data_IF_084075699161
#
_entry.id   IF_084075699161
#
_cell.length_a   1.000
_cell.length_b   1.000
_cell.length_c   1.000
_cell.angle_alpha   90.00
_cell.angle_beta   90.00
_cell.angle_gamma   90.00
#
_symmetry.space_group_name_H-M   'P 1'
#
loop_
_entity.id
_entity.type
_entity.pdbx_description
1 polymer ?
#
# COMPACT_ATOMS: atom_id res chain seq x y z
N UNK A 1 -34.18 67.21 -8.60
CA UNK A 1 -33.04 66.70 -8.24
C UNK A 1 -33.08 64.96 -8.61
N UNK A 2 -32.09 64.46 -9.27
CA UNK A 2 -31.94 62.56 -9.43
C UNK A 2 -30.58 62.69 -9.20
N UNK A 3 -30.80 61.70 -7.63
CA UNK A 3 -29.71 61.05 -7.44
C UNK A 3 -29.44 60.16 -8.36
N UNK A 4 -27.97 59.92 -8.64
CA UNK A 4 -27.05 59.18 -9.86
C UNK A 4 -26.97 57.90 -8.88
N UNK A 5 -27.19 57.07 -9.33
CA UNK A 5 -26.78 55.41 -8.86
C UNK A 5 -25.89 55.27 -9.54
N UNK A 6 -24.92 54.99 -8.18
CA UNK A 6 -22.84 54.62 -8.53
C UNK A 6 -22.86 52.93 -8.58
N UNK A 7 -23.15 52.44 -9.92
CA UNK A 7 -22.61 51.47 -10.39
C UNK A 7 -21.20 50.78 -9.87
N UNK A 8 -21.67 49.57 -9.28
CA UNK A 8 -20.29 49.48 -8.58
C UNK A 8 -19.47 48.16 -9.14
N UNK A 9 -18.04 48.88 -9.60
CA UNK A 9 -17.45 47.93 -10.55
C UNK A 9 -17.16 46.99 -9.64
N UNK A 10 -16.82 45.99 -10.47
CA UNK A 10 -16.28 44.48 -10.13
C UNK A 10 -14.89 44.51 -9.51
N UNK A 11 -14.73 44.32 -8.41
CA UNK A 11 -13.20 44.82 -7.96
C UNK A 11 -12.41 43.78 -8.01
N UNK A 12 -11.11 43.81 -9.11
CA UNK A 12 -10.48 43.23 -9.22
C UNK A 12 -9.42 42.45 -8.36
N UNK A 13 -9.60 40.97 -8.41
CA UNK A 13 -9.30 40.26 -7.26
C UNK A 13 -7.25 40.57 -6.97
N UNK A 14 -7.59 40.52 -5.28
CA UNK A 14 -6.08 41.18 -5.03
C UNK A 14 -5.24 40.63 -4.70
N UNK A 15 -3.31 41.03 -5.12
CA UNK A 15 -2.54 40.01 -5.14
C UNK A 15 -2.20 38.95 -3.70
N UNK A 16 -3.03 39.30 -2.92
CA UNK A 16 -3.07 38.34 -1.85
C UNK A 16 -3.94 37.06 -2.08
N UNK A 17 -5.68 37.22 -2.74
CA UNK A 17 -6.62 36.27 -3.25
C UNK A 17 -5.81 35.40 -4.17
N UNK A 18 -4.83 35.67 -4.97
CA UNK A 18 -4.54 35.00 -5.91
C UNK A 18 -3.13 33.94 -4.92
N UNK A 19 -2.73 34.43 -3.72
CA UNK A 19 -1.55 34.13 -3.02
C UNK A 19 -2.04 33.16 -2.19
N UNK A 20 -3.35 33.41 -2.04
CA UNK A 20 -4.53 32.36 -1.24
C UNK A 20 -4.78 30.68 -1.97
N UNK A 21 -5.12 31.26 -3.25
CA UNK A 21 -5.91 29.77 -4.21
C UNK A 21 -4.32 29.24 -4.42
N UNK A 22 -2.80 29.46 -3.91
CA UNK A 22 -1.70 28.71 -4.40
C UNK A 22 -1.70 27.91 -2.95
N UNK A 23 -2.51 27.84 -1.93
CA UNK A 23 -2.14 27.29 -0.94
C UNK A 23 -2.91 25.80 -0.99
N UNK A 24 -3.00 25.12 -1.60
CA UNK A 24 -3.26 23.87 -2.09
C UNK A 24 -2.51 23.35 -1.02
N UNK A 25 -2.89 22.21 -0.14
CA UNK A 25 -2.29 22.01 1.01
C UNK A 25 -1.78 20.99 0.10
N UNK A 26 -0.53 20.25 0.46
CA UNK A 26 0.33 19.20 -0.49
C UNK A 26 -1.17 17.28 0.55
N UNK A 27 -2.25 17.47 -0.17
CA UNK A 27 -2.93 16.67 -0.08
C UNK A 27 -2.69 15.05 0.00
N UNK A 28 -2.56 14.67 1.01
CA UNK A 28 -1.90 12.96 1.05
C UNK A 28 -2.96 12.32 -0.38
N UNK A 29 -2.00 11.99 -1.29
CA UNK A 29 -2.96 11.59 -2.35
C UNK A 29 -3.20 9.91 -2.12
N UNK A 30 -3.84 8.90 -3.45
CA UNK A 30 -3.92 7.78 -3.08
C UNK A 30 -2.54 7.03 -3.17
N UNK A 31 -1.68 8.00 -4.16
CA UNK A 31 -0.10 6.95 -4.58
C UNK A 31 0.80 7.58 -3.12
N UNK A 32 0.31 8.29 -2.31
CA UNK A 32 1.42 8.26 -0.99
C UNK A 32 1.13 7.62 0.08
N UNK A 33 -0.16 7.28 0.06
CA UNK A 33 -0.53 5.87 1.06
C UNK A 33 -0.70 4.46 0.52
N UNK A 34 -0.58 4.30 -0.77
CA UNK A 34 -0.14 3.34 -1.40
C UNK A 34 1.94 3.07 -1.37
N UNK A 35 2.16 4.06 -1.42
CA UNK A 35 3.75 3.73 -1.14
C UNK A 35 4.13 3.39 0.22
N UNK A 36 3.51 4.23 1.11
CA UNK A 36 3.54 3.91 2.40
C UNK A 36 3.65 2.74 2.97
N UNK A 37 1.85 2.04 2.59
CA UNK A 37 1.59 0.87 3.19
C UNK A 37 1.99 -0.32 2.10
N UNK A 38 2.30 -0.39 1.02
CA UNK A 38 3.14 -1.50 0.57
C UNK A 38 4.42 -1.73 1.39
N UNK A 39 5.38 -0.72 1.76
CA UNK A 39 6.80 -1.10 2.57
C UNK A 39 6.19 -1.62 3.44
N UNK A 40 5.31 -1.65 4.84
CA UNK A 40 5.21 -2.22 5.84
C UNK A 40 5.01 -3.82 5.96
N UNK A 41 4.30 -4.25 4.54
CA UNK A 41 4.37 -5.68 4.27
C UNK A 41 5.90 -6.29 3.88
N UNK A 42 6.39 -5.64 3.55
CA UNK A 42 7.48 -5.79 2.72
C UNK A 42 8.73 -6.03 3.56
N UNK A 43 8.86 -5.08 4.73
CA UNK A 43 9.56 -5.31 5.70
C UNK A 43 8.85 -6.08 6.74
N UNK A 44 7.68 -5.87 7.28
CA UNK A 44 7.22 -7.06 8.66
C UNK A 44 7.34 -7.86 8.31
N UNK A 45 6.84 -8.34 6.97
CA UNK A 45 6.70 -9.75 6.82
C UNK A 45 8.32 -11.07 6.99
N UNK A 46 9.49 -10.19 6.54
CA UNK A 46 10.31 -10.48 7.04
C UNK A 46 10.80 -10.84 8.80
N UNK A 47 10.19 -9.66 9.35
CA UNK A 47 10.89 -9.68 10.79
C UNK A 47 9.44 -10.68 11.48
N UNK A 48 8.57 -10.81 11.42
CA UNK A 48 7.41 -11.77 11.48
C UNK A 48 7.99 -13.20 11.43
N UNK A 49 8.50 -13.27 10.23
CA UNK A 49 9.19 -14.67 9.30
C UNK A 49 10.57 -14.82 10.63
N UNK A 50 11.46 -13.99 11.25
CA UNK A 50 12.62 -14.42 11.79
C UNK A 50 11.79 -14.90 13.43
N UNK A 51 10.96 -13.99 13.92
CA UNK A 51 10.49 -14.23 14.62
C UNK A 51 9.71 -15.11 15.28
N UNK A 52 9.11 -15.77 14.27
CA UNK A 52 8.23 -17.03 14.31
C UNK A 52 9.32 -18.09 14.29
N UNK A 53 10.53 -17.84 13.49
CA UNK A 53 11.42 -18.83 13.51
C UNK A 53 12.29 -19.19 14.64
N UNK A 54 12.78 -18.12 15.46
CA UNK A 54 13.14 -17.79 16.78
C UNK A 54 12.34 -18.27 17.97
N UNK A 55 11.02 -18.06 18.30
CA UNK A 55 9.81 -18.96 18.56
C UNK A 55 10.16 -19.95 18.13
N UNK A 56 10.01 -20.76 17.16
CA UNK A 56 10.21 -22.08 17.48
C UNK A 56 11.69 -22.67 17.52
N UNK A 57 12.20 -21.97 17.38
CA UNK A 57 13.95 -22.33 17.89
C UNK A 57 14.33 -22.41 19.22
N UNK A 58 13.80 -21.26 19.96
CA UNK A 58 13.74 -20.84 21.22
C UNK A 58 12.62 -21.82 22.04
N UNK A 59 11.93 -22.37 21.39
CA UNK A 59 10.76 -23.45 21.54
C UNK A 59 9.62 -22.50 22.98
N UNK A 60 9.62 -21.48 22.44
CA UNK A 60 8.43 -20.29 23.20
C UNK A 60 7.43 -20.28 22.72
N UNK A 61 6.62 -20.38 23.82
CA UNK A 61 5.40 -20.34 23.15
C UNK A 61 4.78 -19.02 23.27
N UNK A 62 5.50 -18.16 24.15
CA UNK A 62 4.96 -16.66 24.10
C UNK A 62 5.32 -15.98 22.59
N UNK A 63 6.60 -16.10 22.40
CA UNK A 63 6.88 -15.88 21.11
C UNK A 63 5.99 -15.98 19.67
N UNK A 64 5.28 -17.44 19.87
CA UNK A 64 4.78 -18.03 18.76
C UNK A 64 3.42 -17.03 18.51
N UNK A 65 2.76 -16.96 20.13
CA UNK A 65 1.47 -16.34 19.88
C UNK A 65 1.77 -15.05 19.33
N UNK A 66 2.50 -14.39 20.05
CA UNK A 66 3.34 -12.68 19.59
C UNK A 66 3.56 -12.69 17.98
N UNK A 67 4.33 -13.66 17.32
CA UNK A 67 4.18 -13.78 16.12
C UNK A 67 2.96 -13.61 15.25
N UNK A 68 2.45 -14.98 16.12
CA UNK A 68 0.94 -15.48 14.85
C UNK A 68 -0.01 -13.77 15.46
N UNK A 69 -0.23 -13.86 15.92
CA UNK A 69 -0.95 -12.36 16.29
C UNK A 69 -0.47 -10.97 15.21
N UNK A 70 0.62 -10.94 15.13
CA UNK A 70 1.55 -10.23 14.69
C UNK A 70 1.46 -10.09 13.02
N UNK A 71 1.15 -11.61 12.53
CA UNK A 71 0.86 -11.90 10.90
C UNK A 71 -0.64 -11.37 11.11
N UNK A 72 -1.43 -11.80 11.85
CA UNK A 72 -2.57 -11.18 10.95
C UNK A 72 -2.72 -9.97 11.59
N UNK A 73 -2.12 -8.97 12.40
CA UNK A 73 -2.07 -7.34 12.14
C UNK A 73 -1.97 -7.23 10.90
N UNK A 74 -0.37 -7.92 10.53
CA UNK A 74 0.24 -7.44 8.67
C UNK A 74 -0.46 -7.90 8.11
N UNK A 75 -1.96 -8.31 7.90
CA UNK A 75 -2.54 -9.22 7.04
C UNK A 75 -3.90 -7.91 6.89
N UNK A 76 -3.90 -6.86 8.08
CA UNK A 76 -4.94 -6.03 7.96
C UNK A 76 -3.89 -4.69 7.12
N UNK A 77 -3.01 -5.05 7.69
CA UNK A 77 -2.23 -3.80 6.53
C UNK A 77 -1.99 -3.89 5.19
N UNK A 78 -1.45 -5.34 5.10
CA UNK A 78 -1.73 -5.92 3.31
C UNK A 78 -2.61 -5.86 2.61
N UNK A 79 -3.95 -5.67 2.93
CA UNK A 79 -5.38 -5.62 2.87
C UNK A 79 -6.11 -4.30 2.17
N UNK A 80 -5.33 -3.38 2.53
CA UNK A 80 -5.27 -1.76 3.02
C UNK A 80 -4.18 -1.21 2.18
N UNK A 81 -2.77 -2.03 2.05
CA UNK A 81 -2.16 -1.93 0.64
C UNK A 81 -2.51 -2.34 -0.77
N UNK A 82 -3.20 -3.08 -0.58
CA UNK A 82 -3.75 -4.21 -1.82
C UNK A 82 -5.47 -3.47 -2.85
N UNK A 83 -6.16 -2.33 -1.70
CA UNK A 83 -7.17 -1.69 -2.03
C UNK A 83 -6.84 -0.23 -2.46
N UNK A 84 -5.58 0.02 -1.94
CA UNK A 84 -4.99 1.36 -2.05
C UNK A 84 -4.04 1.48 -3.48
N UNK A 85 -3.71 0.47 -3.91
CA UNK A 85 -3.34 0.42 -5.76
C UNK A 85 -4.44 0.80 -6.89
N UNK A 86 -5.19 0.05 -6.35
CA UNK A 86 -6.34 0.52 -8.30
C UNK A 86 -6.36 1.96 -8.11
N UNK A 87 -6.79 2.75 -6.86
CA UNK A 87 -6.63 4.17 -6.68
C UNK A 87 -5.35 4.98 -6.66
N UNK A 88 -4.03 4.44 -6.65
CA UNK A 88 -3.20 4.83 -7.31
C UNK A 88 -3.19 5.19 -8.63
N UNK A 89 -3.53 4.10 -9.21
CA UNK A 89 -3.49 3.81 -10.65
C UNK A 89 -4.84 4.72 -11.58
N UNK A 90 -5.86 4.83 -10.82
CA UNK A 90 -6.90 5.81 -11.63
C UNK A 90 -6.43 6.95 -11.23
N UNK A 91 -5.79 7.76 -10.09
CA UNK A 91 -4.76 9.08 -10.21
C UNK A 91 -4.01 9.73 -10.88
N UNK A 92 -3.30 8.50 -11.90
CA UNK A 92 -2.34 8.70 -12.23
C UNK A 92 -2.72 8.46 -13.47
N UNK A 93 -3.96 8.09 -14.18
CA UNK A 93 -4.66 8.16 -15.02
C UNK A 93 -5.63 9.21 -15.22
N UNK A 94 -6.53 9.66 -14.15
CA UNK A 94 -6.98 11.11 -14.64
C UNK A 94 -6.37 12.14 -14.08
N UNK A 95 -5.33 12.35 -13.81
CA UNK A 95 -4.25 13.47 -13.55
C UNK A 95 -3.58 13.62 -14.36
N UNK A 96 -3.66 12.86 -15.68
CA UNK A 96 -2.65 12.97 -16.99
C UNK A 96 -1.50 13.13 -16.70
N UNK A 97 -0.38 12.67 -15.90
CA UNK A 97 0.22 11.98 -15.72
C UNK A 97 1.17 10.48 -16.23
N UNK A 98 0.34 10.01 -17.09
CA UNK A 98 0.87 9.39 -18.24
C UNK A 98 1.11 10.10 -19.31
N UNK A 99 2.52 9.51 -19.95
CA UNK A 99 3.31 9.74 -21.02
C UNK A 99 2.14 10.01 -22.32
N UNK A 100 2.33 10.96 -22.56
CA UNK A 100 1.45 11.51 -23.77
C UNK A 100 1.56 10.57 -25.36
N UNK A 101 2.77 10.21 -25.27
CA UNK A 101 3.32 9.45 -26.83
C UNK A 101 2.60 8.09 -26.55
N UNK A 102 1.59 7.04 -26.99
CA UNK A 102 0.93 6.50 -27.21
C UNK A 102 2.12 5.18 -26.96
N UNK A 103 3.33 4.91 -27.54
CA UNK A 103 4.25 3.83 -27.49
C UNK A 103 4.48 4.11 -26.11
N UNK A 104 4.86 4.64 -25.48
CA UNK A 104 5.70 4.97 -24.06
C UNK A 104 4.67 4.53 -22.82
N UNK A 105 3.13 5.23 -23.59
CA UNK A 105 2.46 5.02 -22.42
C UNK A 105 1.75 3.81 -22.53
N UNK A 106 1.71 2.94 -23.12
CA UNK A 106 1.40 1.30 -23.67
C UNK A 106 2.61 1.00 -22.68
N UNK A 107 3.62 0.79 -22.98
CA UNK A 107 4.66 0.64 -22.62
C UNK A 107 4.63 0.37 -20.40
N UNK A 108 4.23 1.60 -20.29
CA UNK A 108 4.34 1.88 -19.15
C UNK A 108 3.06 1.47 -18.36
N UNK A 109 1.62 1.54 -18.98
CA UNK A 109 0.93 0.92 -18.80
C UNK A 109 0.73 -0.79 -18.67
N UNK A 110 1.13 -1.75 -19.31
CA UNK A 110 1.67 -2.52 -19.58
C UNK A 110 2.62 -3.15 -17.92
N UNK A 111 3.57 -2.59 -17.49
CA UNK A 111 4.37 -2.63 -16.91
C UNK A 111 3.87 -2.53 -15.41
N UNK A 112 2.57 -1.69 -15.50
CA UNK A 112 1.76 -1.55 -14.27
C UNK A 112 1.32 -2.47 -13.87
N UNK A 113 0.34 -3.14 -14.68
CA UNK A 113 -0.61 -4.22 -15.36
C UNK A 113 0.04 -5.39 -14.84
N UNK A 114 1.05 -5.39 -15.12
CA UNK A 114 2.24 -6.85 -14.95
C UNK A 114 2.38 -6.92 -13.29
N UNK A 115 2.80 -5.84 -12.69
CA UNK A 115 3.17 -6.06 -11.39
C UNK A 115 1.87 -5.41 -10.41
N UNK A 116 0.79 -5.39 -10.93
CA UNK A 116 -0.38 -5.71 -10.06
C UNK A 116 -1.07 -6.87 -10.12
N UNK A 117 -0.79 -7.40 -11.23
CA UNK A 117 -1.18 -9.09 -12.02
C UNK A 117 -0.07 -9.77 -10.87
N UNK A 118 1.25 -9.72 -10.83
CA UNK A 118 2.24 -10.51 -9.51
C UNK A 118 2.29 -9.85 -8.26
N UNK A 119 1.81 -8.85 -7.66
CA UNK A 119 1.56 -8.72 -6.81
C UNK A 119 0.13 -9.04 -6.11
N UNK A 120 -1.18 -8.92 -7.26
CA UNK A 120 -2.37 -9.74 -6.64
C UNK A 120 -1.91 -11.28 -6.39
N UNK A 121 -1.42 -12.04 -7.10
CA UNK A 121 -0.96 -13.46 -7.33
C UNK A 121 -0.25 -13.64 -5.83
N UNK A 122 0.91 -12.49 -5.63
CA UNK A 122 1.64 -13.09 -3.96
C UNK A 122 0.42 -12.40 -2.90
N UNK A 123 -0.09 -11.66 -3.25
CA UNK A 123 -1.04 -12.02 -2.49
C UNK A 123 -2.36 -12.77 -1.86
N UNK A 124 -2.58 -13.25 -3.01
CA UNK A 124 -3.60 -14.27 -2.68
C UNK A 124 -3.46 -15.58 -2.15
N UNK A 125 -1.33 -15.88 -2.04
CA UNK A 125 -0.75 -16.61 -1.73
C UNK A 125 -0.56 -16.35 -0.53
N UNK A 126 -0.66 -15.36 -0.43
CA UNK A 126 -0.19 -15.12 1.07
C UNK A 126 -0.92 -14.84 2.20
N UNK A 127 -2.56 -14.99 1.95
CA UNK A 127 -3.95 -14.63 2.56
C UNK A 127 -4.37 -16.40 2.86
N UNK A 128 -3.53 -17.24 2.35
CA UNK A 128 -3.52 -18.61 2.74
C UNK A 128 -3.20 -18.15 4.27
N UNK A 129 -2.39 -18.15 4.76
CA UNK A 129 -1.45 -17.97 5.74
C UNK A 129 -2.27 -17.87 6.78
N UNK A 130 -2.74 -16.75 7.12
CA UNK A 130 -4.03 -15.51 8.44
C UNK A 130 -5.04 -16.53 8.20
N UNK A 131 -5.25 -17.09 6.99
CA UNK A 131 -6.47 -18.17 7.10
C UNK A 131 -6.37 -19.30 7.57
N UNK A 132 -4.90 -20.17 7.39
CA UNK A 132 -4.61 -20.71 7.98
C UNK A 132 -4.76 -20.95 9.77
N UNK A 133 -3.59 -19.83 10.33
CA UNK A 133 -3.91 -19.22 11.48
C UNK A 133 -5.12 -19.27 12.32
N UNK A 134 -6.10 -18.40 11.56
CA UNK A 134 -7.23 -18.10 11.69
C UNK A 134 -8.27 -19.57 12.68
N UNK A 135 -8.45 -19.85 11.39
CA UNK A 135 -8.90 -21.47 11.63
C UNK A 135 -8.70 -22.34 12.82
N UNK A 136 -7.24 -22.49 12.72
CA UNK A 136 -6.67 -23.06 14.02
C UNK A 136 -6.91 -22.27 14.98
N UNK A 137 -6.57 -21.02 15.58
CA UNK A 137 -6.76 -20.06 16.61
C UNK A 137 -8.22 -20.39 17.30
N UNK A 138 -9.24 -20.77 16.27
CA UNK A 138 -10.49 -21.01 16.76
C UNK A 138 -10.21 -22.29 17.65
N UNK A 139 -9.32 -23.76 16.77
CA UNK A 139 -9.12 -24.81 17.63
C UNK A 139 -8.54 -24.60 19.02
N UNK A 140 -7.51 -23.60 19.30
CA UNK A 140 -6.66 -23.41 20.05
C UNK A 140 -7.12 -22.68 21.07
N UNK A 141 -8.22 -21.88 20.85
CA UNK A 141 -9.43 -21.31 22.01
C UNK A 141 -10.27 -22.09 22.70
N UNK A 142 -10.82 -23.56 21.60
CA UNK A 142 -11.55 -24.45 22.21
C UNK A 142 -10.40 -25.66 23.36
N UNK A 143 -9.25 -24.78 22.87
CA UNK A 143 -7.92 -26.29 24.03
C UNK A 143 -7.03 -27.04 23.41
N UNK A 144 -7.63 -27.14 21.97
CA UNK A 144 -6.79 -27.76 21.29
C UNK A 144 -4.88 -27.68 21.36
N UNK A 145 -4.11 -28.16 21.15
CA UNK A 145 -2.64 -27.76 20.75
C UNK A 145 -2.34 -27.00 19.05
N UNK A 146 -1.31 -26.18 19.19
CA UNK A 146 -1.13 -26.11 17.72
C UNK A 146 -0.46 -27.37 17.00
N UNK A 147 -1.21 -28.13 16.17
CA UNK A 147 -0.16 -29.01 14.98
C UNK A 147 1.19 -28.50 14.84
N UNK A 148 2.01 -29.59 14.92
CA UNK A 148 3.14 -29.28 15.17
C UNK A 148 3.92 -29.22 13.43
N UNK A 149 3.29 -29.83 12.44
CA UNK A 149 3.33 -29.51 10.74
C UNK A 149 2.87 -27.95 10.80
N UNK A 150 2.17 -27.28 11.31
CA UNK A 150 1.96 -26.01 11.30
C UNK A 150 2.61 -25.19 11.79
N UNK A 151 3.17 -25.49 12.84
CA UNK A 151 4.77 -24.76 13.52
C UNK A 151 5.60 -24.35 12.46
N UNK A 152 5.66 -25.22 11.62
CA UNK A 152 6.80 -25.56 10.54
C UNK A 152 6.58 -24.73 9.51
N UNK A 153 4.96 -24.98 8.44
CA UNK A 153 4.49 -24.41 7.41
C UNK A 153 4.19 -22.97 7.44
N UNK A 154 4.08 -22.37 8.65
CA UNK A 154 3.41 -20.77 8.76
C UNK A 154 5.01 -19.83 8.35
N UNK A 155 5.72 -20.39 9.36
CA UNK A 155 6.87 -19.48 8.87
C UNK A 155 7.77 -19.69 7.50
N UNK A 156 7.51 -21.13 7.12
CA UNK A 156 8.12 -21.02 5.66
C UNK A 156 7.09 -20.57 4.56
N UNK A 157 5.79 -20.78 4.74
CA UNK A 157 5.26 -20.11 4.09
C UNK A 157 5.24 -18.50 4.08
N UNK A 158 5.66 -18.07 5.35
CA UNK A 158 5.64 -16.54 5.44
C UNK A 158 7.16 -16.12 4.84
N UNK A 159 8.23 -17.20 4.59
CA UNK A 159 9.59 -16.95 4.23
C UNK A 159 9.17 -16.68 2.89
N UNK A 160 8.43 -17.79 1.72
CA UNK A 160 7.91 -17.70 0.60
C UNK A 160 7.30 -16.38 0.27
N UNK A 161 6.20 -15.55 0.62
CA UNK A 161 5.57 -14.53 0.72
C UNK A 161 6.43 -13.46 0.81
N UNK A 162 7.64 -13.57 1.34
CA UNK A 162 8.44 -12.08 1.87
C UNK A 162 9.45 -12.62 0.72
N UNK A 163 9.59 -13.45 0.00
CA UNK A 163 10.38 -13.32 -1.50
C UNK A 163 9.57 -13.08 -2.28
N UNK A 164 8.13 -13.30 -2.26
CA UNK A 164 7.01 -13.13 -3.33
C UNK A 164 6.99 -11.60 -3.11
N UNK A 165 7.44 -10.60 -2.15
CA UNK A 165 6.84 -9.51 -1.81
C UNK A 165 8.17 -8.46 -2.30
N UNK A 166 9.28 -9.00 -1.57
CA UNK A 166 10.31 -8.42 -2.82
C UNK A 166 10.65 -8.31 -4.30
N UNK A 167 10.05 -9.30 -5.04
CA UNK A 167 10.01 -9.52 -6.40
C UNK A 167 8.87 -8.20 -6.78
N UNK A 168 7.98 -8.36 -6.36
CA UNK A 168 6.34 -7.45 -6.17
C UNK A 168 7.04 -5.69 -6.28
N UNK A 169 7.94 -5.34 -4.83
CA UNK A 169 8.82 -4.51 -4.64
C UNK A 169 9.59 -3.67 -5.53
N UNK A 170 10.56 -4.62 -5.69
CA UNK A 170 11.62 -4.23 -7.18
C UNK A 170 10.84 -4.28 -8.26
N UNK A 171 9.47 -4.77 -8.92
CA UNK A 171 8.98 -4.17 -9.71
C UNK A 171 8.26 -2.96 -9.67
N UNK A 172 7.53 -2.83 -8.46
CA UNK A 172 6.72 -1.37 -7.89
C UNK A 172 8.21 -0.08 -8.44
N UNK A 173 9.04 -0.41 -7.89
CA UNK A 173 10.31 0.68 -7.67
C UNK A 173 10.54 1.03 -8.99
N UNK A 174 10.31 -0.13 -9.88
CA UNK A 174 10.97 0.77 -11.35
C UNK A 174 9.75 1.49 -12.14
N UNK A 175 8.77 1.34 -11.41
CA UNK A 175 7.84 2.29 -11.90
C UNK A 175 7.86 3.92 -11.43
N UNK A 176 7.44 4.63 -12.40
CA UNK A 176 8.21 6.46 -11.58
C UNK A 176 6.43 6.94 -11.43
N UNK A 177 6.59 7.50 -10.17
CA UNK A 177 5.69 8.27 -9.97
C UNK A 177 5.88 9.49 -10.05
N UNK A 178 5.50 10.55 -10.81
CA UNK A 178 5.39 11.76 -11.02
C UNK A 178 4.44 12.45 -9.84
N UNK A 179 3.09 11.83 -9.80
CA UNK A 179 2.10 12.39 -9.59
C UNK A 179 2.55 12.42 -7.54
N UNK A 180 4.06 12.00 -7.28
CA UNK A 180 4.11 12.47 -5.63
C UNK A 180 5.60 13.88 -5.52
N UNK A 181 5.71 13.75 -6.99
CA UNK A 181 6.12 15.19 -7.10
C UNK A 181 5.87 16.35 -6.42
N UNK A 182 6.18 18.08 -5.69
CA UNK A 182 5.68 19.20 -5.73
C UNK A 182 5.07 19.45 -6.73
N UNK A 183 3.87 19.78 -6.54
CA UNK A 183 3.16 20.78 -8.13
C UNK A 183 3.97 21.83 -8.47
N UNK A 184 5.15 22.25 -8.25
CA UNK A 184 6.04 23.12 -8.86
C UNK A 184 7.24 22.73 -9.77
N UNK A 185 7.32 21.42 -9.64
CA UNK A 185 7.47 20.45 -11.20
C UNK A 185 7.14 20.07 -12.11
N UNK A 186 5.63 20.61 -12.24
CA UNK A 186 5.39 20.30 -13.81
C UNK A 186 5.21 21.43 -14.73
N UNK A 187 6.16 21.28 -15.75
CA UNK A 187 5.97 22.41 -16.61
C UNK A 187 4.91 22.70 -17.49
#
# INVERSE_FOLDING_TARGET
>A
MPRLMRVKTPRKPSPQDARNESREEPSMNAAHIHLLTVHVPVLGCPALAVLLLVGLWKRSDLLWNVGVIGVLAMTLVTVVAYFSGPLAYEQLSDGDYLPTDEVTRRIVTERIESHAAVARGVYFVFLLIPLMIFVQGIRVISGDPWPRWMKWAVPFLLVAATIGFTVVAHQGGVIRHPEILPSAAHP
#
